data_IF_176369273597
#
_entry.id   IF_176369273597
#
_cell.length_a   1.000
_cell.length_b   1.000
_cell.length_c   1.000
_cell.angle_alpha   90.00
_cell.angle_beta   90.00
_cell.angle_gamma   90.00
#
_symmetry.space_group_name_H-M   'P 1'
#
loop_
_entity.id
_entity.type
_entity.pdbx_description
1 polymer ?
#
# COMPACT_ATOMS: atom_id res chain seq x y z
N UNK A 1 1.05 23.57 -22.69
CA UNK A 1 -0.18 23.20 -22.08
C UNK A 1 -0.75 22.14 -22.14
N UNK A 2 -1.23 21.24 -22.69
CA UNK A 2 -2.13 19.53 -23.14
C UNK A 2 -0.82 18.97 -22.19
N UNK A 3 0.05 18.54 -22.36
CA UNK A 3 1.43 17.87 -22.03
C UNK A 3 1.40 18.13 -20.54
N UNK A 4 1.39 19.13 -19.54
CA UNK A 4 1.53 18.77 -18.58
C UNK A 4 0.26 18.80 -17.58
N UNK A 5 -1.42 19.06 -18.58
CA UNK A 5 -2.52 18.76 -18.21
C UNK A 5 -2.31 16.73 -17.85
N UNK A 6 -1.40 16.22 -18.90
CA UNK A 6 -1.68 14.97 -18.84
C UNK A 6 -0.87 14.45 -17.30
N UNK A 7 0.22 15.24 -17.17
CA UNK A 7 0.88 14.96 -16.19
C UNK A 7 0.46 14.87 -14.92
N UNK A 8 -0.05 16.07 -14.65
CA UNK A 8 -1.14 16.77 -13.46
C UNK A 8 -2.10 15.22 -13.07
N UNK A 9 -2.48 14.84 -14.05
CA UNK A 9 -3.52 14.05 -14.15
C UNK A 9 -3.66 12.90 -14.24
N UNK A 10 -2.10 12.40 -14.54
CA UNK A 10 -1.37 11.01 -14.42
C UNK A 10 -1.25 11.43 -12.67
N UNK A 11 -0.69 11.76 -11.98
CA UNK A 11 -0.21 12.14 -10.20
C UNK A 11 -1.74 12.15 -9.60
N UNK A 12 -2.64 12.83 -10.21
CA UNK A 12 -4.14 12.84 -9.73
C UNK A 12 -4.71 11.42 -9.55
N UNK A 13 -4.35 10.69 -10.38
CA UNK A 13 -4.74 9.44 -10.92
C UNK A 13 -3.95 8.28 -9.71
N UNK A 14 -2.71 8.81 -9.53
CA UNK A 14 -1.82 7.95 -9.01
C UNK A 14 -2.20 8.14 -7.04
N UNK A 15 -2.61 9.24 -6.83
CA UNK A 15 -2.77 9.61 -5.64
C UNK A 15 -4.32 9.16 -5.03
N UNK A 16 -5.12 9.12 -5.97
CA UNK A 16 -6.39 8.18 -5.62
C UNK A 16 -6.05 6.78 -5.42
N UNK A 17 -5.34 5.99 -6.36
CA UNK A 17 -4.80 4.67 -6.41
C UNK A 17 -4.03 4.33 -5.06
N UNK A 18 -2.89 5.54 -4.35
CA UNK A 18 -2.25 5.31 -2.78
C UNK A 18 -3.65 5.46 -1.78
N UNK A 19 -4.79 6.24 -2.37
CA UNK A 19 -5.74 6.45 -1.24
C UNK A 19 -7.04 5.11 -1.07
N UNK A 20 -6.99 4.56 -2.26
CA UNK A 20 -7.46 2.94 -2.25
C UNK A 20 -6.71 2.19 -1.73
N UNK A 21 -5.40 2.03 -2.16
CA UNK A 21 -5.07 0.88 -1.04
C UNK A 21 -4.52 1.12 0.49
N UNK A 22 -4.75 2.82 1.01
CA UNK A 22 -4.51 2.87 2.20
C UNK A 22 -5.77 2.42 3.00
N UNK A 23 -6.97 2.70 2.23
CA UNK A 23 -8.39 1.81 3.13
C UNK A 23 -8.27 0.25 2.98
N UNK A 24 -7.99 0.05 1.83
CA UNK A 24 -7.65 -1.71 1.71
C UNK A 24 -6.59 -2.19 3.14
N UNK A 25 -5.75 -1.31 3.47
CA UNK A 25 -4.69 -1.79 4.55
C UNK A 25 -5.54 -1.63 5.70
N UNK A 26 -6.26 -0.59 5.71
CA UNK A 26 -6.59 -0.61 6.98
C UNK A 26 -7.74 -1.60 7.66
N UNK A 27 -8.39 -1.90 6.32
CA UNK A 27 -9.56 -3.25 6.55
C UNK A 27 -8.44 -4.51 6.39
N UNK A 28 -7.83 -4.46 5.82
CA UNK A 28 -6.83 -5.60 5.80
C UNK A 28 -5.94 -6.07 7.24
N UNK A 29 -5.69 -4.58 7.42
CA UNK A 29 -5.06 -4.65 9.19
C UNK A 29 -6.11 -5.16 10.41
N UNK A 30 -7.26 -4.64 10.28
CA UNK A 30 -7.98 -4.68 11.11
C UNK A 30 -8.58 -5.95 11.49
N UNK A 31 -8.65 -6.76 9.81
CA UNK A 31 -9.26 -8.79 9.65
C UNK A 31 -8.01 -8.91 10.51
N UNK A 32 -6.67 -8.67 10.44
CA UNK A 32 -5.47 -9.60 11.02
C UNK A 32 -5.62 -9.39 12.73
N UNK A 33 -6.12 -7.36 13.46
CA UNK A 33 -6.26 -7.45 14.45
C UNK A 33 -7.07 -8.46 15.48
N UNK A 34 -7.80 -9.03 14.67
CA UNK A 34 -8.81 -10.01 15.33
C UNK A 34 -9.08 -10.99 15.03
N UNK A 35 -8.41 -11.46 14.01
CA UNK A 35 -8.25 -12.79 13.47
C UNK A 35 -6.81 -13.70 13.83
N UNK A 36 -5.83 -12.94 13.84
CA UNK A 36 -4.56 -13.28 13.36
C UNK A 36 -4.11 -14.15 14.65
N UNK A 37 -3.65 -15.27 14.43
CA UNK A 37 -3.19 -15.91 16.15
C UNK A 37 -2.14 -16.30 15.75
N UNK A 38 -0.68 -15.88 16.42
CA UNK A 38 0.55 -15.94 16.04
C UNK A 38 0.91 -17.36 16.80
N UNK A 39 1.24 -18.87 15.90
CA UNK A 39 1.44 -20.41 16.32
C UNK A 39 2.78 -19.95 17.66
N UNK A 40 3.58 -19.55 16.85
CA UNK A 40 4.86 -18.94 17.60
C UNK A 40 4.92 -18.54 18.48
N UNK A 41 4.02 -17.32 19.29
CA UNK A 41 3.91 -16.93 19.89
C UNK A 41 2.86 -18.02 21.72
N UNK A 42 2.12 -18.62 20.73
CA UNK A 42 1.35 -20.22 21.73
C UNK A 42 2.36 -20.92 22.06
N UNK A 43 3.41 -21.01 21.15
CA UNK A 43 4.23 -22.27 21.59
C UNK A 43 5.58 -21.40 22.54
N UNK A 44 6.00 -20.54 22.65
CA UNK A 44 6.63 -19.67 23.09
C UNK A 44 6.01 -19.53 24.31
N UNK A 45 4.73 -19.99 24.83
CA UNK A 45 3.38 -19.57 25.53
C UNK A 45 3.30 -20.85 26.00
N UNK A 46 4.01 -22.60 25.68
CA UNK A 46 3.59 -23.73 25.88
C UNK A 46 2.42 -24.43 25.57
N UNK A 47 1.47 -23.00 24.53
CA UNK A 47 0.13 -23.53 24.01
C UNK A 47 0.35 -24.67 22.96
N UNK A 48 0.09 -25.62 22.67
CA UNK A 48 -0.08 -26.76 21.77
C UNK A 48 -1.24 -26.62 21.67
N UNK A 49 -1.84 -25.84 20.29
CA UNK A 49 -3.02 -25.87 19.76
C UNK A 49 -3.10 -26.17 18.66
N UNK A 50 -3.99 -26.66 17.73
CA UNK A 50 -4.40 -26.77 16.16
C UNK A 50 -5.06 -25.87 16.08
N UNK A 51 -4.24 -24.85 15.33
CA UNK A 51 -5.28 -23.43 15.43
C UNK A 51 -6.53 -23.60 13.53
N UNK A 52 -7.26 -23.29 13.74
CA UNK A 52 -8.00 -23.19 12.22
C UNK A 52 -7.34 -22.39 11.27
N UNK A 53 -7.53 -23.02 9.98
CA UNK A 53 -6.64 -22.37 8.74
C UNK A 53 -6.83 -20.38 8.82
N UNK A 54 -8.02 -20.07 8.96
CA UNK A 54 -8.24 -18.96 8.87
C UNK A 54 -7.25 -17.89 9.94
N UNK A 55 -6.80 -18.20 11.03
CA UNK A 55 -6.34 -17.47 12.11
C UNK A 55 -4.96 -17.12 11.68
N UNK A 56 -4.33 -17.74 10.34
CA UNK A 56 -3.12 -17.29 9.65
C UNK A 56 -3.17 -15.79 9.00
N UNK A 57 -4.41 -15.58 8.73
CA UNK A 57 -4.81 -14.13 7.43
C UNK A 57 -4.15 -13.93 6.52
N UNK A 58 -3.74 -15.11 5.86
CA UNK A 58 -2.96 -15.24 4.91
C UNK A 58 -3.22 -14.33 3.65
N UNK A 59 -4.56 -14.28 3.13
CA UNK A 59 -4.78 -13.77 2.05
C UNK A 59 -4.84 -11.73 2.70
N UNK A 60 -4.74 -11.33 3.93
CA UNK A 60 -5.05 -10.42 4.76
C UNK A 60 -3.17 -9.39 4.48
N UNK A 61 -2.36 -10.43 4.75
CA UNK A 61 -1.18 -10.62 4.58
C UNK A 61 -0.42 -10.34 3.19
N UNK A 62 -1.02 -10.91 2.52
CA UNK A 62 -0.72 -10.89 0.77
C UNK A 62 -1.70 -9.29 0.46
N UNK A 63 -2.42 -9.10 0.67
CA UNK A 63 -3.25 -7.57 0.61
C UNK A 63 -2.48 -6.32 1.03
N UNK A 64 -1.87 -6.58 2.19
CA UNK A 64 -1.05 -5.19 2.73
C UNK A 64 0.38 -5.34 2.30
N UNK A 65 1.27 -6.23 1.81
CA UNK A 65 2.39 -7.02 0.78
C UNK A 65 2.43 -6.05 -0.16
N UNK A 66 1.26 -6.66 -0.89
CA UNK A 66 0.94 -6.06 -2.51
C UNK A 66 0.32 -4.49 -1.83
N UNK A 67 -0.28 -4.31 -1.49
CA UNK A 67 -0.23 -2.60 -1.20
C UNK A 67 1.33 -2.07 -0.84
N UNK A 68 1.53 -2.29 0.07
CA UNK A 68 2.99 -1.55 0.15
C UNK A 68 4.07 -1.24 -0.50
N UNK A 69 3.86 -2.43 -1.92
CA UNK A 69 4.82 -2.33 -2.95
C UNK A 69 3.98 -1.53 -3.81
N UNK A 70 3.24 -1.49 -4.44
CA UNK A 70 1.88 -0.46 -5.04
C UNK A 70 2.45 0.76 -4.62
N UNK A 71 1.52 1.07 -3.45
CA UNK A 71 2.32 2.57 -2.97
C UNK A 71 3.71 3.35 -2.87
N UNK A 72 4.79 1.81 -2.93
CA UNK A 72 6.03 2.84 -2.98
C UNK A 72 6.60 2.70 -4.40
N UNK A 73 5.83 2.31 -5.20
CA UNK A 73 5.92 2.38 -6.78
C UNK A 73 4.97 3.91 -6.97
N UNK A 74 3.64 3.98 -7.09
CA UNK A 74 3.11 4.68 -7.02
C UNK A 74 3.71 6.92 -6.62
N UNK A 75 4.12 6.15 -5.56
CA UNK A 75 4.74 7.51 -4.55
C UNK A 75 5.84 7.83 -5.22
N UNK A 76 6.89 6.91 -5.82
CA UNK A 76 8.08 7.48 -6.48
C UNK A 76 8.11 7.71 -8.02
N UNK A 77 6.66 7.06 -8.68
CA UNK A 77 6.59 7.96 -9.75
C UNK A 77 5.87 8.93 -9.43
N UNK A 78 5.26 9.37 -8.57
CA UNK A 78 4.18 10.76 -8.40
C UNK A 78 5.88 11.96 -8.09
N UNK A 79 6.93 11.58 -7.55
CA UNK A 79 7.99 12.53 -6.89
C UNK A 79 8.89 12.61 -8.55
N UNK A 80 8.95 11.45 -9.33
CA UNK A 80 9.43 11.62 -10.64
C UNK A 80 8.80 12.32 -11.89
N UNK A 81 7.28 12.30 -11.75
CA UNK A 81 6.77 13.58 -12.34
C UNK A 81 6.68 14.90 -11.70
N UNK A 82 6.34 15.02 -10.35
CA UNK A 82 6.57 16.37 -10.03
C UNK A 82 7.81 17.44 -10.28
N UNK A 83 9.13 15.94 -10.47
CA UNK A 83 10.21 16.46 -10.64
C UNK A 83 10.51 17.15 -12.14
N UNK A 84 10.06 16.17 -12.65
CA UNK A 84 9.87 16.26 -14.56
C UNK A 84 9.22 17.70 -14.14
N UNK A 85 7.99 18.19 -14.00
CA UNK A 85 6.95 19.11 -14.26
C UNK A 85 7.69 20.83 -13.55
N UNK A 86 8.68 20.20 -12.03
CA UNK A 86 9.31 21.50 -11.65
C UNK A 86 10.67 21.83 -12.63
N UNK A 87 11.10 20.94 -13.21
CA UNK A 87 12.67 21.31 -14.00
C UNK A 87 11.68 22.09 -15.31
N UNK A 88 10.92 21.76 -16.15
CA UNK A 88 10.26 22.27 -17.34
C UNK A 88 9.72 23.61 -16.42
N UNK A 89 9.14 23.97 -15.34
CA UNK A 89 8.67 25.19 -15.22
C UNK A 89 10.37 26.30 -15.08
N UNK A 90 10.95 25.88 -14.60
CA UNK A 90 11.96 26.26 -14.73
C UNK A 90 13.02 26.62 -15.72
N UNK A 91 12.20 25.72 -16.99
CA UNK A 91 13.30 26.07 -17.80
C UNK A 91 12.51 27.00 -19.30
N UNK A 92 11.41 27.61 -18.79
CA UNK A 92 9.83 28.16 -19.35
C UNK A 92 9.93 29.55 -19.17
N UNK A 93 11.18 30.03 -17.58
CA UNK A 93 11.23 31.38 -17.06
C UNK A 93 12.58 31.72 -17.20
#
# INVERSE_FOLDING_TARGET
MKKTSLLVKGMLLFNLLVLILTVGDFLALHDISKDYISSERLEALGISASLPAWTAAEGEWQIVTISFIARFLFLGLNILLLWTLLKKEKAEQ
#
